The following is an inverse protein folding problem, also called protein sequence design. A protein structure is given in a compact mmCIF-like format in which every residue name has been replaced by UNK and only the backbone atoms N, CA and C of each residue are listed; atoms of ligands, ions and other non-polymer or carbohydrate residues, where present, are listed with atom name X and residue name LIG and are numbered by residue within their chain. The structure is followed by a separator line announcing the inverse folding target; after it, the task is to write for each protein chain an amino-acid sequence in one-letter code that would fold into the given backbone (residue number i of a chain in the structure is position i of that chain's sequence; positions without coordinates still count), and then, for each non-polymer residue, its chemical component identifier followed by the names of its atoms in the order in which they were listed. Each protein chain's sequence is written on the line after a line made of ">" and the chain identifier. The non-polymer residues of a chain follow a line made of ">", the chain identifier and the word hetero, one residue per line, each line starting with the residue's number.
data_IF_991379787900
#
_entry.id   IF_991379787900
#
_cell.length_a   1.000
_cell.length_b   1.000
_cell.length_c   1.000
_cell.angle_alpha   90.00
_cell.angle_beta   90.00
_cell.angle_gamma   90.00
#
_symmetry.space_group_name_H-M   'P 1'
#
loop_
_entity.id
_entity.type
_entity.pdbx_description
1 polymer ?
#
# COMPACT_ATOMS: atom_id res chain seq x y z
N UNK A 1 -22.24 8.59 9.01
CA UNK A 1 -21.03 8.18 8.74
C UNK A 1 -20.14 9.10 8.94
N UNK A 2 -19.58 10.34 8.47
CA UNK A 2 -18.66 11.14 8.67
C UNK A 2 -18.58 11.38 10.06
N UNK A 3 -19.64 12.15 10.94
CA UNK A 3 -19.46 12.02 11.87
C UNK A 3 -19.15 11.27 13.01
N UNK A 4 -19.13 9.99 12.77
CA UNK A 4 -18.73 8.67 13.71
C UNK A 4 -17.50 8.40 13.39
N UNK A 5 -16.92 8.55 12.42
CA UNK A 5 -15.47 8.07 11.76
C UNK A 5 -14.65 9.73 12.96
N UNK A 6 -15.57 11.05 12.83
CA UNK A 6 -15.03 11.92 13.15
C UNK A 6 -14.86 11.48 15.20
N UNK A 7 -15.62 11.25 15.55
CA UNK A 7 -15.67 10.67 17.01
C UNK A 7 -15.13 9.59 17.76
N UNK A 8 -14.19 8.53 16.34
CA UNK A 8 -13.04 7.79 16.68
C UNK A 8 -11.77 8.37 17.28
N UNK A 9 -11.61 8.12 18.30
CA UNK A 9 -10.30 8.87 18.61
C UNK A 9 -9.09 8.01 18.02
N UNK A 10 -9.08 6.43 18.12
CA UNK A 10 -8.34 6.23 16.61
C UNK A 10 -8.15 6.45 15.57
N UNK A 11 -9.50 6.25 14.74
CA UNK A 11 -9.03 6.83 13.62
C UNK A 11 -8.61 8.10 13.16
N UNK A 12 -9.02 9.31 14.09
CA UNK A 12 -8.78 10.43 13.97
C UNK A 12 -7.14 10.89 14.22
N UNK A 13 -6.71 9.50 14.91
CA UNK A 13 -5.16 9.80 15.19
C UNK A 13 -4.30 9.30 14.40
N UNK A 14 -4.92 8.09 13.55
CA UNK A 14 -4.06 7.50 12.47
C UNK A 14 -4.43 8.43 11.11
N UNK A 15 -5.88 8.77 11.32
CA UNK A 15 -5.60 9.69 10.11
C UNK A 15 -4.57 10.97 10.15
N UNK A 16 -4.55 11.38 11.14
CA UNK A 16 -3.37 12.60 11.42
C UNK A 16 -2.19 12.16 10.92
N UNK A 17 -1.60 10.90 11.69
CA UNK A 17 -0.43 9.97 11.32
C UNK A 17 0.22 10.12 9.63
N UNK A 18 -1.07 9.79 8.91
CA UNK A 18 -0.59 9.72 7.54
C UNK A 18 -0.51 10.63 6.76
N UNK A 19 -1.87 11.81 6.95
CA UNK A 19 -1.66 12.87 6.20
C UNK A 19 -0.44 13.50 6.88
N UNK A 20 -0.34 13.66 8.16
CA UNK A 20 1.49 14.41 8.49
C UNK A 20 2.20 13.70 7.82
N UNK A 21 2.44 12.12 7.67
CA UNK A 21 3.60 11.83 7.07
C UNK A 21 3.70 12.12 5.66
N UNK A 22 2.16 12.55 5.08
CA UNK A 22 2.25 12.73 3.71
C UNK A 22 2.53 14.24 3.29
N UNK A 23 1.99 14.99 4.38
CA UNK A 23 3.16 16.26 4.27
C UNK A 23 4.06 16.93 4.23
N UNK A 24 4.45 15.88 5.21
CA UNK A 24 6.42 16.30 5.37
C UNK A 24 6.66 15.60 4.12
N UNK A 25 6.37 14.53 3.30
CA UNK A 25 6.75 13.98 2.46
C UNK A 25 6.44 14.93 1.05
N UNK A 26 5.62 15.37 0.94
CA UNK A 26 4.89 16.49 0.09
C UNK A 26 5.99 17.88 -0.04
N UNK A 27 6.76 18.33 1.10
CA UNK A 27 7.03 19.37 1.80
C UNK A 27 8.32 19.17 2.00
N UNK A 28 8.60 17.90 1.60
CA UNK A 28 10.19 17.37 1.91
C UNK A 28 11.25 18.79 1.40
N UNK A 29 11.38 19.66 0.41
CA UNK A 29 12.02 20.20 0.02
C UNK A 29 12.59 21.49 1.19
N UNK A 30 11.22 21.47 1.67
CA UNK A 30 11.37 22.99 2.75
C UNK A 30 11.86 22.77 3.92
N UNK A 31 11.30 21.52 4.50
CA UNK A 31 11.54 20.79 5.96
C UNK A 31 12.69 20.07 5.57
N UNK A 32 13.26 19.28 5.06
CA UNK A 32 14.76 18.63 4.50
C UNK A 32 15.76 19.86 5.03
N UNK A 33 16.75 19.62 6.41
CA UNK A 33 17.70 20.30 6.93
C UNK A 33 19.05 20.01 5.57
N UNK A 34 19.25 19.25 4.94
CA UNK A 34 20.27 19.34 3.97
C UNK A 34 20.01 18.35 2.72
N UNK A 35 20.45 18.36 1.69
CA UNK A 35 20.44 18.02 0.57
C UNK A 35 20.65 16.29 0.72
N UNK A 36 19.41 15.10 0.74
CA UNK A 36 19.37 14.26 0.86
C UNK A 36 20.42 12.78 0.32
N UNK A 37 21.23 13.53 -1.15
CA UNK A 37 22.31 13.72 -2.24
C UNK A 37 23.51 13.37 -1.62
N UNK A 38 23.55 14.78 -1.19
CA UNK A 38 25.22 15.19 -1.00
C UNK A 38 25.93 14.31 -0.19
N UNK A 39 27.24 14.00 -0.81
CA UNK A 39 28.15 13.24 -0.36
C UNK A 39 28.76 13.88 0.42
N UNK A 40 29.30 13.42 1.99
CA UNK A 40 30.27 14.16 2.86
C UNK A 40 31.32 13.64 3.57
N UNK A 41 32.04 12.81 2.80
CA UNK A 41 32.78 11.36 3.42
C UNK A 41 33.66 11.55 4.88
N UNK A 42 34.50 13.29 5.04
CA UNK A 42 35.10 13.84 6.01
C UNK A 42 33.60 13.53 7.03
N UNK A 43 32.58 13.83 7.26
CA UNK A 43 31.31 13.56 8.02
C UNK A 43 30.66 12.34 7.89
N UNK A 44 31.16 11.11 7.46
CA UNK A 44 30.77 9.79 7.77
C UNK A 44 31.07 9.54 9.02
N UNK A 45 28.95 9.03 8.97
CA UNK A 45 28.48 8.52 10.70
C UNK A 45 29.27 9.75 11.61
N UNK A 46 28.96 10.70 10.80
CA UNK A 46 29.03 11.76 11.97
C UNK A 46 27.43 11.76 12.81
N UNK A 47 27.66 11.87 14.74
CA UNK A 47 26.76 11.78 15.26
C UNK A 47 25.55 12.39 15.82
N UNK A 48 24.64 12.77 16.25
CA UNK A 48 23.81 13.22 16.39
C UNK A 48 24.37 14.92 16.67
N UNK A 49 24.20 16.08 15.79
CA UNK A 49 24.57 17.68 15.88
C UNK A 49 23.38 18.60 15.11
N UNK A 50 23.13 19.73 15.42
CA UNK A 50 22.35 20.62 14.70
C UNK A 50 22.12 20.80 13.54
N UNK A 51 23.50 20.28 12.90
CA UNK A 51 23.08 20.52 11.35
C UNK A 51 23.16 19.06 10.59
N UNK A 52 23.13 17.77 11.64
CA UNK A 52 22.99 16.58 11.01
C UNK A 52 22.24 15.79 12.71
N UNK A 53 20.28 16.19 12.81
CA UNK A 53 20.13 16.00 14.14
C UNK A 53 19.46 14.37 14.36
N UNK A 54 19.65 13.78 13.29
CA UNK A 54 19.79 11.94 13.14
C UNK A 54 21.01 11.47 13.10
N UNK A 55 22.29 12.35 12.71
CA UNK A 55 23.43 11.62 12.29
C UNK A 55 23.46 11.55 10.88
N UNK A 56 24.78 11.14 10.22
CA UNK A 56 24.88 10.94 8.83
C UNK A 56 25.02 9.51 8.52
N UNK A 57 24.74 8.84 7.75
CA UNK A 57 25.05 7.72 7.33
C UNK A 57 26.64 7.38 6.25
N UNK A 58 27.19 6.52 5.80
CA UNK A 58 28.18 5.83 5.39
C UNK A 58 29.18 6.46 4.48
N UNK A 59 27.98 7.33 3.87
CA UNK A 59 28.27 8.15 2.73
C UNK A 59 28.43 9.67 3.10
N UNK A 60 28.38 9.87 4.56
CA UNK A 60 28.20 11.01 5.18
C UNK A 60 26.90 11.92 4.96
N UNK A 61 25.63 11.39 3.98
CA UNK A 61 24.89 11.85 3.89
C UNK A 61 23.72 11.92 5.04
N UNK A 62 22.82 13.19 5.42
CA UNK A 62 22.11 13.39 6.05
C UNK A 62 20.90 12.32 6.27
N UNK A 63 21.07 11.96 7.83
CA UNK A 63 19.93 10.50 7.42
C UNK A 63 18.31 10.89 7.34
N UNK A 64 17.93 12.35 8.37
CA UNK A 64 17.04 13.15 8.29
C UNK A 64 16.61 13.71 7.54
N UNK A 65 17.33 14.00 6.37
CA UNK A 65 16.90 15.27 5.09
C UNK A 65 16.39 13.49 3.86
N UNK A 66 17.18 12.17 4.39
CA UNK A 66 16.69 10.78 3.86
C UNK A 66 15.57 10.37 3.80
N UNK A 67 15.34 10.45 5.35
CA UNK A 67 14.38 10.23 5.88
C UNK A 67 12.84 10.69 5.47
N UNK A 68 13.14 12.39 5.27
CA UNK A 68 12.34 13.36 4.69
C UNK A 68 11.60 13.15 3.39
N UNK A 69 13.02 12.72 2.96
CA UNK A 69 12.33 12.42 0.97
C UNK A 69 12.06 11.16 0.82
N UNK A 70 12.44 10.30 1.65
CA UNK A 70 12.35 9.15 1.65
C UNK A 70 10.99 8.49 1.45
N UNK A 71 9.77 9.63 2.40
CA UNK A 71 8.00 9.11 2.23
C UNK A 71 7.33 9.31 0.77
N UNK A 72 8.39 9.95 -0.08
CA UNK A 72 7.91 9.94 -1.47
C UNK A 72 7.58 8.51 -2.13
N UNK A 73 9.01 8.27 -2.60
CA UNK A 73 8.91 6.94 -2.47
C UNK A 73 8.10 5.43 -1.78
N UNK A 74 8.89 5.56 -0.59
CA UNK A 74 7.98 4.92 -0.07
C UNK A 74 6.90 4.56 0.00
N UNK A 75 5.96 6.22 0.25
CA UNK A 75 4.58 6.12 0.10
C UNK A 75 3.72 6.13 -1.05
N UNK A 76 4.22 6.84 -1.83
CA UNK A 76 4.00 6.92 -3.25
C UNK A 76 3.81 5.57 -4.48
N UNK A 77 5.02 4.72 -4.00
CA UNK A 77 4.98 2.77 -4.49
C UNK A 77 3.99 2.16 -3.88
N UNK A 78 3.87 2.59 -3.05
CA UNK A 78 2.78 1.57 -2.09
C UNK A 78 1.47 2.05 -2.77
N UNK A 79 1.31 3.27 -2.75
CA UNK A 79 -0.03 3.95 -2.75
C UNK A 79 -0.82 3.21 -4.58
N UNK A 80 0.49 3.44 -5.72
CA UNK A 80 0.40 3.87 -6.84
C UNK A 80 0.60 1.52 -6.89
N UNK A 81 0.59 1.03 -6.04
CA UNK A 81 0.18 -0.69 -6.13
C UNK A 81 -0.50 -0.82 -6.06
N UNK A 82 -1.32 -0.64 -4.94
CA UNK A 82 -2.63 -0.68 -4.28
C UNK A 82 -3.51 -0.38 -5.36
N UNK A 83 -3.34 0.95 -5.82
CA UNK A 83 -4.24 1.11 -6.88
C UNK A 83 -4.25 0.46 -7.77
N UNK A 84 -3.17 -0.22 -8.42
CA UNK A 84 -3.24 -0.90 -9.41
C UNK A 84 -3.33 -2.50 -9.29
N UNK A 85 -3.40 -2.70 -8.01
CA UNK A 85 -4.08 -4.33 -7.06
C UNK A 85 -5.40 -4.22 -7.08
N UNK A 86 -5.70 -3.28 -6.42
CA UNK A 86 -7.36 -3.13 -6.41
C UNK A 86 -8.20 -3.13 -7.50
N UNK A 87 -7.56 -1.95 -8.39
CA UNK A 87 -7.98 -1.86 -9.67
C UNK A 87 -8.41 -2.78 -10.61
N UNK A 88 -7.13 -3.55 -10.87
CA UNK A 88 -7.03 -4.84 -11.48
C UNK A 88 -8.34 -6.04 -10.69
N UNK A 89 -8.04 -6.47 -9.76
CA UNK A 89 -8.61 -6.97 -8.89
C UNK A 89 -10.57 -6.99 -9.17
N UNK A 90 -10.27 -5.34 -8.92
CA UNK A 90 -11.92 -5.25 -9.11
C UNK A 90 -12.76 -5.27 -10.43
N UNK A 91 -11.53 -4.66 -11.36
CA UNK A 91 -12.26 -5.12 -12.61
C UNK A 91 -12.65 -7.22 -12.67
N UNK A 92 -11.44 -7.62 -12.76
CA UNK A 92 -12.00 -8.91 -12.41
C UNK A 92 -13.09 -9.52 -11.78
N UNK A 93 -12.66 -9.53 -10.30
CA UNK A 93 -13.98 -9.63 -9.84
C UNK A 93 -14.85 -9.33 -9.75
N UNK A 94 -15.40 -8.07 -10.43
CA UNK A 94 -17.07 -7.63 -11.32
C UNK A 94 -17.39 -8.31 -12.12
N UNK A 95 -16.36 -8.66 -12.99
CA UNK A 95 -16.81 -9.25 -13.92
C UNK A 95 -17.05 -10.46 -13.66
N UNK A 96 -15.84 -11.36 -13.07
CA UNK A 96 -16.55 -12.64 -12.24
C UNK A 96 -17.49 -12.81 -11.76
N UNK A 97 -17.80 -11.95 -10.80
CA UNK A 97 -18.88 -11.78 -9.97
C UNK A 97 -20.56 -11.64 -10.90
N UNK A 98 -20.28 -10.78 -11.58
CA UNK A 98 -21.79 -10.71 -12.20
C UNK A 98 -22.02 -11.21 -13.32
N UNK A 99 -21.23 -11.43 -14.05
CA UNK A 99 -21.34 -12.65 -15.27
C UNK A 99 -20.74 -14.10 -14.91
N UNK A 100 -22.04 -14.86 -14.59
CA UNK A 100 -21.74 -16.48 -14.61
C UNK A 100 -21.85 -16.98 -15.40
N UNK A 101 -20.85 -18.64 -15.53
CA UNK A 101 -20.61 -19.24 -16.59
C UNK A 101 -18.95 -19.24 -17.22
N UNK A 102 -18.98 -19.29 -18.04
CA UNK A 102 -17.93 -19.53 -19.11
C UNK A 102 -16.87 -18.02 -18.53
N UNK A 103 -17.16 -16.73 -18.34
CA UNK A 103 -16.36 -15.73 -18.04
C UNK A 103 -16.23 -15.82 -16.41
N UNK A 104 -16.39 -16.47 -15.54
CA UNK A 104 -16.40 -16.76 -14.43
C UNK A 104 -15.29 -17.59 -14.35
N UNK A 105 -15.99 -18.65 -14.78
CA UNK A 105 -15.53 -20.14 -14.97
C UNK A 105 -13.75 -19.81 -15.39
N UNK A 106 -12.80 -18.59 -16.58
CA UNK A 106 -11.95 -18.52 -16.61
C UNK A 106 -11.06 -17.76 -15.57
N UNK A 107 -12.13 -16.82 -15.16
CA UNK A 107 -11.22 -15.66 -14.29
C UNK A 107 -10.81 -16.59 -13.18
N UNK A 108 -11.62 -17.20 -12.56
CA UNK A 108 -11.54 -17.85 -11.29
C UNK A 108 -10.38 -19.32 -11.49
N UNK A 109 -10.23 -19.75 -12.68
CA UNK A 109 -9.48 -20.56 -12.91
C UNK A 109 -7.84 -20.21 -12.79
N UNK A 110 -7.98 -19.12 -13.53
CA UNK A 110 -6.40 -17.77 -13.33
C UNK A 110 -6.35 -17.77 -12.19
N UNK A 111 -7.09 -17.02 -11.42
CA UNK A 111 -6.90 -16.80 -9.87
C UNK A 111 -6.63 -17.95 -9.21
N UNK A 112 -7.22 -19.28 -9.08
CA UNK A 112 -6.90 -20.33 -8.67
C UNK A 112 -5.05 -21.02 -8.44
N UNK A 113 -4.62 -20.65 -10.46
CA UNK A 113 -3.85 -20.98 -10.30
C UNK A 113 -2.63 -19.69 -9.87
N UNK A 114 -3.17 -19.22 -10.19
CA UNK A 114 -2.12 -17.48 -9.02
C UNK A 114 -2.27 -17.75 -7.82
N UNK A 115 -3.38 -18.13 -6.90
CA UNK A 115 -3.00 -18.29 -6.06
C UNK A 115 -2.76 -19.67 -4.84
N UNK A 116 -2.13 -20.63 -5.96
CA UNK A 116 -1.35 -21.84 -5.56
C UNK A 116 0.08 -21.43 -5.48
N UNK A 117 0.49 -21.13 -5.61
CA UNK A 117 1.74 -20.49 -5.42
C UNK A 117 1.96 -19.34 -4.31
N UNK A 118 3.14 -19.25 -3.57
CA UNK A 118 3.35 -18.32 -2.65
C UNK A 118 3.79 -17.13 -3.44
N UNK A 119 3.14 -16.09 -2.82
CA UNK A 119 3.10 -14.86 -3.44
C UNK A 119 4.14 -14.31 -3.57
N UNK A 120 5.17 -13.92 -2.41
CA UNK A 120 5.72 -13.35 -2.36
C UNK A 120 7.45 -14.03 -3.36
N UNK A 121 7.32 -15.40 -3.06
CA UNK A 121 8.55 -16.16 -4.49
C UNK A 121 7.83 -15.81 -5.96
N UNK A 122 6.96 -15.24 -6.21
CA UNK A 122 6.29 -14.99 -7.41
C UNK A 122 7.17 -13.55 -7.81
N UNK A 123 6.53 -12.93 -7.03
CA UNK A 123 6.99 -11.39 -6.94
C UNK A 123 8.12 -11.55 -7.38
N UNK A 124 9.32 -12.25 -6.77
CA UNK A 124 10.81 -12.07 -6.47
C UNK A 124 11.27 -12.87 -8.27
N UNK A 125 10.81 -13.81 -7.99
CA UNK A 125 10.99 -14.53 -9.75
C UNK A 125 10.90 -13.53 -10.78
N UNK A 126 9.61 -12.97 -10.75
CA UNK A 126 9.02 -11.99 -11.59
C UNK A 126 10.24 -11.06 -12.13
N UNK A 127 10.33 -10.20 -10.85
CA UNK A 127 11.68 -9.57 -10.63
C UNK A 127 12.74 -9.78 -11.15
N UNK A 128 13.18 -10.64 -10.98
CA UNK A 128 14.39 -11.66 -11.26
C UNK A 128 14.38 -11.88 -12.44
N UNK A 129 13.37 -11.92 -13.44
CA UNK A 129 13.18 -12.13 -14.45
C UNK A 129 12.97 -10.70 -15.53
N UNK A 130 12.38 -9.46 -15.20
CA UNK A 130 12.30 -8.53 -15.92
C UNK A 130 13.36 -7.49 -15.16
N UNK A 131 14.07 -7.36 -14.51
CA UNK A 131 15.35 -7.02 -14.31
C UNK A 131 14.52 -6.32 -13.18
N UNK A 132 15.89 -5.71 -11.97
CA UNK A 132 15.49 -4.67 -10.79
C UNK A 132 15.36 -3.65 -11.51
N UNK A 133 13.96 -3.30 -11.41
CA UNK A 133 13.60 -1.83 -11.97
C UNK A 133 12.28 -1.65 -11.13
N UNK A 134 12.28 -0.62 -10.00
CA UNK A 134 11.08 0.11 -9.34
C UNK A 134 9.73 0.03 -10.38
N UNK A 135 9.58 0.24 -11.95
CA UNK A 135 8.27 -0.45 -12.34
C UNK A 135 8.42 -1.74 -12.23
N UNK A 136 9.16 -2.77 -12.26
CA UNK A 136 9.32 -4.57 -12.03
C UNK A 136 8.51 -4.40 -10.91
N UNK A 137 8.61 -3.88 -10.32
CA UNK A 137 8.45 -4.20 -8.90
C UNK A 137 6.93 -3.63 -8.27
N UNK A 138 6.52 -3.09 -9.14
CA UNK A 138 5.02 -2.54 -9.05
C UNK A 138 4.12 -3.45 -10.28
N UNK A 139 4.79 -3.66 -11.21
CA UNK A 139 4.24 -4.71 -12.05
C UNK A 139 3.77 -5.95 -11.35
N UNK A 140 5.18 -6.16 -10.75
CA UNK A 140 5.08 -7.83 -10.24
C UNK A 140 4.37 -7.95 -8.84
N UNK A 141 4.17 -7.26 -8.35
CA UNK A 141 2.93 -7.16 -7.16
C UNK A 141 1.73 -7.18 -8.04
N UNK A 142 1.40 -5.86 -8.59
CA UNK A 142 0.24 -5.78 -9.65
C UNK A 142 -0.48 -7.11 -10.05
N UNK A 143 0.67 -7.89 -10.74
CA UNK A 143 0.22 -8.93 -11.39
C UNK A 143 0.42 -10.21 -10.63
N UNK A 144 0.49 -9.83 -9.29
CA UNK A 144 0.40 -11.23 -8.46
C UNK A 144 -0.75 -10.87 -7.49
N UNK A 145 -1.12 -9.80 -7.23
CA UNK A 145 -1.73 -9.87 -5.78
C UNK A 145 -3.49 -9.70 -6.27
N UNK A 146 -3.57 -8.99 -7.60
CA UNK A 146 -5.10 -8.82 -7.76
C UNK A 146 -5.85 -9.71 -8.13
N UNK A 147 -5.34 -11.39 -8.11
CA UNK A 147 -6.14 -12.55 -7.98
C UNK A 147 -6.90 -12.67 -6.70
N UNK A 148 -6.00 -12.54 -5.30
CA UNK A 148 -6.50 -12.35 -4.28
C UNK A 148 -7.95 -11.26 -4.05
N UNK A 149 -7.61 -9.98 -4.63
CA UNK A 149 -8.49 -9.30 -4.50
C UNK A 149 -10.01 -9.50 -5.58
N UNK A 150 -9.71 -9.95 -6.73
CA UNK A 150 -10.41 -10.56 -7.65
C UNK A 150 -11.25 -11.38 -7.11
N UNK A 151 -10.73 -12.35 -5.75
CA UNK A 151 -12.08 -13.59 -5.16
C UNK A 151 -12.61 -12.71 -3.97
N UNK A 152 -12.11 -11.89 -3.26
CA UNK A 152 -12.54 -10.97 -2.26
C UNK A 152 -13.91 -10.31 -3.02
N UNK A 153 -13.55 -9.68 -4.12
CA UNK A 153 -14.71 -8.53 -4.50
C UNK A 153 -15.86 -9.57 -5.08
N UNK A 154 -15.36 -10.56 -6.13
CA UNK A 154 -16.31 -11.58 -6.92
C UNK A 154 -17.47 -12.01 -5.90
N UNK A 155 -17.21 -12.27 -4.43
CA UNK A 155 -18.18 -13.06 -3.25
C UNK A 155 -18.41 -11.31 -2.98
N UNK A 156 -18.10 -10.29 -2.49
CA UNK A 156 -18.87 -9.34 -2.29
C UNK A 156 -20.04 -8.86 -3.54
N UNK A 157 -19.86 -9.14 -5.03
CA UNK A 157 -20.61 -8.74 -5.76
C UNK A 157 -21.78 -10.05 -6.15
N UNK A 158 -21.38 -11.23 -5.32
CA UNK A 158 -22.27 -12.37 -5.37
C UNK A 158 -23.17 -11.79 -4.45
N UNK A 159 -23.21 -11.60 -3.28
CA UNK A 159 -23.98 -11.53 -2.28
C UNK A 159 -24.75 -10.24 -2.85
N UNK A 160 -24.48 -9.07 -3.68
CA UNK A 160 -25.54 -8.36 -3.67
C UNK A 160 -26.60 -8.32 -4.74
N UNK A 161 -25.34 -9.38 -5.80
CA UNK A 161 -26.10 -9.26 -6.84
C UNK A 161 -28.16 -10.29 -6.88
N UNK A 162 -27.85 -10.87 -6.66
CA UNK A 162 -29.48 -11.62 -6.57
C UNK A 162 -30.18 -10.98 -5.39
N UNK A 163 -29.72 -9.76 -5.06
CA UNK A 163 -30.84 -8.24 -4.12
C UNK A 163 -31.92 -8.27 -4.74
N UNK A 164 -33.28 -8.02 -4.21
CA UNK A 164 -34.63 -8.02 -4.89
C UNK A 164 -34.06 -6.18 -6.02
N UNK A 165 -33.34 -5.34 -5.18
CA UNK A 165 -33.68 -3.89 -6.06
C UNK A 165 -32.21 -3.78 -7.71
N UNK A 166 -31.92 -5.00 -7.30
CA UNK A 166 -31.40 -5.44 -8.33
C UNK A 166 -31.82 -6.26 -9.69
N UNK A 167 -32.65 -7.39 -8.70
CA UNK A 167 -33.45 -8.36 -9.77
C UNK A 167 -34.88 -7.18 -10.48
N UNK A 168 -34.97 -6.21 -9.66
CA UNK A 168 -36.49 -4.97 -9.99
C UNK A 168 -35.87 -4.52 -11.46
N UNK A 169 -34.46 -3.87 -11.11
CA UNK A 169 -33.84 -3.42 -12.05
C UNK A 169 -33.53 -4.07 -13.75
N UNK A 170 -33.40 -5.62 -13.45
CA UNK A 170 -33.38 -5.92 -14.72
C UNK A 170 -34.77 -6.30 -14.98
N UNK A 171 -35.88 -6.14 -14.12
CA UNK A 171 -37.31 -6.38 -14.72
C UNK A 171 -37.98 -5.47 -16.01
N UNK A 172 -37.00 -4.12 -15.08
CA UNK A 172 -37.58 -3.00 -16.13
C UNK A 172 -36.63 -2.41 -16.88
N UNK A 173 -35.75 -3.53 -17.39
CA UNK A 173 -34.83 -3.19 -18.17
C UNK A 173 -33.81 -2.51 -18.39
N UNK A 174 -33.38 -2.43 -17.09
CA UNK A 174 -31.85 -1.02 -17.18
C UNK A 174 -31.02 -2.01 -17.68
N UNK A 175 -29.68 -1.14 -18.24
CA UNK A 175 -28.72 -1.39 -18.64
C UNK A 175 -27.90 -2.67 -18.37
N UNK A 176 -26.81 -3.60 -18.61
CA UNK A 176 -26.29 -4.37 -17.51
C UNK A 176 -25.29 -3.43 -17.28
N UNK A 177 -24.29 -2.26 -17.87
CA UNK A 177 -23.46 -1.17 -17.44
C UNK A 177 -24.05 -0.55 -16.36
N UNK A 178 -25.57 -0.33 -15.75
CA UNK A 178 -25.98 0.70 -14.87
C UNK A 178 -25.92 0.35 -13.41
N UNK A 179 -26.62 -1.28 -13.81
CA UNK A 179 -26.54 -2.21 -12.59
C UNK A 179 -25.27 -1.96 -12.33
N UNK A 180 -24.20 -2.38 -12.75
CA UNK A 180 -23.11 -2.90 -12.20
C UNK A 180 -21.88 -1.23 -11.85
N UNK A 181 -22.72 -0.21 -12.44
CA UNK A 181 -21.78 0.63 -11.64
C UNK A 181 -22.60 1.68 -10.93
N UNK A 182 -24.00 1.77 -10.77
CA UNK A 182 -24.63 2.16 -9.91
C UNK A 182 -25.43 1.59 -8.74
N UNK A 183 -25.27 0.25 -8.65
CA UNK A 183 -26.26 -0.58 -8.02
C UNK A 183 -24.57 -1.29 -7.33
N UNK A 184 -24.13 -2.23 -7.54
CA UNK A 184 -22.85 -3.13 -7.40
C UNK A 184 -21.64 -2.37 -6.57
N UNK A 185 -21.20 -1.45 -7.74
CA UNK A 185 -19.75 -1.04 -7.05
C UNK A 185 -20.25 -0.01 -5.79
N UNK A 186 -21.34 0.85 -5.63
CA UNK A 186 -21.46 1.32 -4.63
C UNK A 186 -22.08 0.65 -3.00
N UNK A 187 -22.10 -0.93 -3.06
CA UNK A 187 -22.66 -1.55 -2.40
C UNK A 187 -21.65 -2.48 -1.81
N UNK A 188 -20.04 -2.47 -2.40
CA UNK A 188 -19.14 -3.01 -2.48
C UNK A 188 -18.06 -2.26 -1.68
N UNK A 189 -18.51 -0.83 -2.29
CA UNK A 189 -17.59 0.21 -1.56
C UNK A 189 -16.93 0.61 -0.25
N UNK A 190 -17.69 0.20 0.24
CA UNK A 190 -17.20 0.37 1.99
C UNK A 190 -16.11 -0.73 2.24
N UNK A 191 -16.19 -2.04 1.64
CA UNK A 191 -15.60 -3.07 1.73
C UNK A 191 -13.89 -2.88 1.14
N UNK A 192 -14.02 -1.94 -0.17
CA UNK A 192 -13.12 -1.56 -1.18
C UNK A 192 -12.46 -0.47 -0.15
N UNK A 193 -13.02 0.18 0.48
CA UNK A 193 -12.30 1.40 1.33
C UNK A 193 -11.45 0.96 2.32
N UNK A 194 -12.09 -0.17 3.30
CA UNK A 194 -11.22 -1.19 4.08
C UNK A 194 -10.28 -2.02 3.58
N UNK A 195 -9.99 -2.82 2.36
CA UNK A 195 -9.41 -3.03 1.55
C UNK A 195 -8.33 -2.64 1.56
N UNK A 196 -8.48 -1.21 0.83
CA UNK A 196 -7.82 -0.42 0.03
C UNK A 196 -7.01 -0.06 1.56
N UNK A 197 -6.96 0.68 2.34
CA UNK A 197 -6.43 0.98 3.60
C UNK A 197 -5.55 -0.05 4.48
N UNK A 198 -6.15 -1.21 4.47
CA UNK A 198 -4.83 -2.38 4.80
C UNK A 198 -4.05 -2.67 3.31
N UNK A 199 -4.25 -2.59 2.37
CA UNK A 199 -3.50 -2.78 1.51
C UNK A 199 -2.29 -2.16 0.93
N UNK A 200 -2.35 -0.25 1.81
CA UNK A 200 -1.06 0.53 1.56
C UNK A 200 -0.31 -0.11 2.56
N UNK A 201 -0.56 -0.73 3.82
CA UNK A 201 0.14 -1.19 4.77
C UNK A 201 1.63 -2.79 4.36
N UNK A 202 0.82 -3.25 4.03
CA UNK A 202 1.25 -4.21 3.14
C UNK A 202 2.23 -4.14 2.07
N UNK A 203 1.51 -3.17 0.95
CA UNK A 203 2.08 -2.76 0.24
C UNK A 203 3.99 -2.06 0.34
N UNK A 204 3.61 -1.43 1.72
CA UNK A 204 4.70 -0.89 2.21
C UNK A 204 5.44 -1.55 2.67
N UNK A 205 5.07 -2.73 3.39
CA UNK A 205 6.32 -3.70 4.06
C UNK A 205 6.89 -4.89 2.90
N UNK A 206 6.62 -4.80 1.26
CA UNK A 206 6.46 -5.56 0.60
C UNK A 206 7.77 -4.96 -0.10
N UNK A 207 7.47 -3.77 -0.59
CA UNK A 207 8.15 -3.28 -1.26
C UNK A 207 9.48 -2.22 -0.53
N UNK A 208 9.49 -2.44 0.69
CA UNK A 208 10.38 -2.25 1.36
C UNK A 208 11.76 -3.42 1.92
N UNK A 209 10.66 -4.46 2.14
CA UNK A 209 11.03 -5.53 1.70
C UNK A 209 12.25 -6.38 0.63
N UNK A 210 11.18 -5.74 -0.52
CA UNK A 210 12.37 -6.08 -1.82
C UNK A 210 13.44 -4.93 -1.77
N UNK A 211 12.87 -3.76 -1.34
CA UNK A 211 14.28 -2.86 -1.58
C UNK A 211 15.49 -3.36 -0.65
N UNK A 212 15.22 -3.65 0.49
CA UNK A 212 15.89 -4.59 1.56
C UNK A 212 16.64 -5.19 0.81
N UNK A 213 16.02 -6.36 0.51
CA UNK A 213 17.14 -7.56 -0.55
C UNK A 213 17.52 -6.76 -1.83
N UNK A 214 17.59 -6.01 -1.98
CA UNK A 214 18.39 -5.06 -3.31
C UNK A 214 17.61 -5.40 -4.64
N UNK A 215 16.60 -5.63 -4.72
CA UNK A 215 15.59 -5.75 -5.70
C UNK A 215 14.40 -5.06 -5.85
N UNK A 216 14.35 -3.80 -5.09
CA UNK A 216 13.44 -2.88 -5.08
C UNK A 216 14.22 -1.44 -5.70
N UNK A 217 13.83 -0.34 -4.40
CA UNK A 217 14.42 0.91 -5.25
C UNK A 217 15.78 0.74 -4.65
N UNK A 218 16.31 1.77 -5.87
CA UNK A 218 17.92 1.63 -5.83
C UNK A 218 18.79 2.76 -5.73
N UNK A 219 19.71 2.62 -4.60
CA UNK A 219 20.74 3.78 -4.55
C UNK A 219 21.07 4.80 -5.89
N UNK A 220 20.68 6.06 -5.45
CA UNK A 220 21.06 7.00 -4.26
C UNK A 220 19.75 7.53 -3.33
N UNK A 221 18.26 7.07 -4.59
CA UNK A 221 17.57 7.21 -4.39
C UNK A 221 16.69 6.93 -2.50
N UNK A 222 16.39 7.89 -2.00
CA UNK A 222 15.86 7.60 -0.43
C UNK A 222 14.83 6.89 -0.35
N UNK A 223 14.43 5.60 -0.09
CA UNK A 223 12.99 4.64 -0.09
C UNK A 223 13.68 4.02 1.56
N UNK A 224 12.93 4.04 2.18
CA UNK A 224 12.83 3.58 3.91
C UNK A 224 13.48 2.42 3.79
N UNK A 225 13.20 1.18 3.12
CA UNK A 225 13.38 -0.20 2.46
C UNK A 225 15.05 -0.07 1.96
N UNK A 226 15.17 0.81 1.17
CA UNK A 226 16.58 0.66 0.91
C UNK A 226 17.93 1.25 1.57
N UNK A 227 17.47 2.63 2.34
CA UNK A 227 17.87 3.20 3.87
C UNK A 227 18.49 1.93 4.34
N UNK A 228 17.36 0.73 4.94
CA UNK A 228 17.68 -0.29 5.41
C UNK A 228 18.63 -1.43 5.19
N UNK A 229 18.77 -1.70 3.86
CA UNK A 229 19.82 -2.49 2.35
C UNK A 229 21.13 -1.32 3.22
N UNK A 230 21.47 -0.50 2.85
CA UNK A 230 22.59 0.30 3.33
C UNK A 230 22.77 0.42 4.53
N UNK A 231 22.08 0.43 5.53
CA UNK A 231 22.51 0.24 6.47
C UNK A 231 22.86 -1.50 7.40
N UNK A 232 22.79 -2.52 7.20
CA UNK A 232 22.39 -3.79 7.28
C UNK A 232 24.47 -3.93 7.49
N UNK A 233 24.94 -3.50 7.03
CA UNK A 233 26.70 -4.02 7.26
C UNK A 233 27.41 -3.40 8.34
N UNK A 234 26.46 -2.02 8.49
CA UNK A 234 26.98 -1.14 10.23
C UNK A 234 25.71 -1.22 11.21
N UNK A 235 25.45 -2.06 11.35
CA UNK A 235 24.16 -2.58 12.15
C UNK A 235 24.76 -2.38 13.72
N UNK A 236 25.51 -2.87 13.37
CA UNK A 236 26.61 -3.08 15.24
C UNK A 236 27.30 -1.76 15.56
N UNK A 237 27.31 -1.21 14.04
CA UNK A 237 28.57 0.20 14.74
C UNK A 237 27.99 1.53 14.50
N UNK A 238 26.55 1.34 13.86
CA UNK A 238 25.82 2.53 13.96
C UNK A 238 24.40 2.14 13.65
N UNK A 239 23.65 1.63 14.69
CA UNK A 239 22.59 1.37 14.73
C UNK A 239 21.15 2.11 14.44
N UNK A 240 21.38 3.71 14.52
CA UNK A 240 20.83 4.47 14.04
C UNK A 240 20.09 4.73 13.03
N UNK A 241 20.80 4.48 12.05
CA UNK A 241 20.89 4.08 10.45
C UNK A 241 20.08 3.36 9.96
N UNK A 242 19.39 2.04 11.02
CA UNK A 242 18.73 0.94 10.48
C UNK A 242 17.75 1.50 11.40
N UNK A 243 17.76 1.30 12.57
CA UNK A 243 16.37 2.14 13.94
C UNK A 243 15.53 2.93 13.04
N UNK A 244 16.24 4.00 13.22
CA UNK A 244 15.29 5.44 12.36
C UNK A 244 14.52 4.58 11.10
N UNK A 245 14.65 4.37 9.86
CA UNK A 245 13.81 3.98 8.88
C UNK A 245 12.62 2.75 9.33
N UNK A 246 13.36 1.94 10.27
CA UNK A 246 12.69 0.53 11.03
C UNK A 246 11.32 1.10 11.25
N UNK A 247 11.69 1.77 12.52
CA UNK A 247 10.79 2.68 13.12
C UNK A 247 9.51 3.28 12.66
N UNK A 248 10.34 4.10 11.71
CA UNK A 248 9.28 5.27 10.32
C UNK A 248 8.27 3.73 9.69
N UNK A 249 8.93 3.11 9.16
CA UNK A 249 8.42 1.91 8.41
C UNK A 249 6.46 1.51 9.32
N UNK A 250 7.21 0.83 10.64
CA UNK A 250 6.70 0.21 11.33
C UNK A 250 5.03 1.17 11.63
N UNK A 251 5.64 2.80 12.11
CA UNK A 251 4.74 3.49 12.75
C UNK A 251 3.83 3.87 11.65
N UNK A 252 4.26 4.15 10.31
CA UNK A 252 3.41 4.21 8.97
C UNK A 252 2.66 3.04 8.86
N UNK A 253 2.87 1.62 8.48
CA UNK A 253 2.08 0.83 8.29
C UNK A 253 1.08 0.03 9.55
N UNK A 254 1.27 0.42 11.11
CA UNK A 254 0.49 0.55 12.13
C UNK A 254 -0.81 1.54 11.46
N UNK A 255 -0.58 2.40 11.65
CA UNK A 255 -1.49 3.62 11.16
C UNK A 255 -2.10 3.36 10.05
N UNK A 256 -1.95 2.69 8.60
CA UNK A 256 -2.77 2.38 7.71
C UNK A 256 -3.71 1.39 8.46
N UNK A 257 -3.35 -0.19 9.18
CA UNK A 257 -3.24 -0.73 9.48
C UNK A 257 -5.01 -0.50 10.46
N UNK A 258 -4.86 0.18 11.47
CA UNK A 258 -5.74 0.69 12.30
C UNK A 258 -6.49 1.96 11.87
N UNK A 259 -6.04 2.52 10.62
CA UNK A 259 -7.24 2.74 9.91
C UNK A 259 -8.36 2.37 9.41
N UNK A 260 -8.02 1.48 8.55
CA UNK A 260 -8.56 0.23 7.65
C UNK A 260 -9.22 -0.43 8.95
N UNK A 261 -8.94 -0.88 10.13
CA UNK A 261 -9.57 -1.17 11.05
C UNK A 261 -10.99 -0.15 11.80
N UNK A 262 -10.50 0.80 12.03
CA UNK A 262 -11.78 2.17 12.39
C UNK A 262 -12.61 2.33 11.18
N UNK A 263 -12.15 2.34 9.62
CA UNK A 263 -12.72 2.12 8.60
C UNK A 263 -14.21 1.08 8.85
N UNK A 264 -13.37 0.12 8.74
CA UNK A 264 -14.18 -1.36 9.07
C UNK A 264 -15.40 -1.12 9.97
N UNK A 265 -15.03 -0.68 11.33
CA UNK A 265 -16.04 -0.36 12.34
C UNK A 265 -16.77 0.73 12.03
N UNK A 266 -17.17 1.89 11.34
CA UNK A 266 -17.52 3.17 10.93
C UNK A 266 -18.21 2.41 9.72
N UNK A 267 -17.81 1.34 8.85
CA UNK A 267 -18.59 0.95 7.37
C UNK A 267 -19.90 -0.04 7.89
N UNK A 268 -19.41 -1.04 8.73
CA UNK A 268 -19.89 -2.26 9.55
C UNK A 268 -21.67 -1.67 9.92
N UNK A 269 -22.76 -2.11 8.97
CA UNK A 269 -24.38 -1.41 9.90
C UNK A 269 -24.57 -2.11 11.06
N UNK A 270 -24.37 -3.35 11.43
CA UNK A 270 -24.68 -3.94 12.68
C UNK A 270 -24.30 -3.56 13.88
N UNK A 271 -23.35 -2.50 14.03
CA UNK A 271 -23.28 -1.33 15.16
C UNK A 271 -25.12 -0.43 15.20
N UNK A 272 -25.60 -0.31 14.63
CA UNK A 272 -26.85 0.93 14.07
C UNK A 272 -27.80 0.67 14.96
N UNK A 273 -27.62 -0.80 15.69
CA UNK A 273 -28.92 -1.11 16.31
C UNK A 273 -29.10 -1.26 18.41
N UNK A 274 -27.57 -0.49 18.76
CA UNK A 274 -27.81 -0.13 20.13
C UNK A 274 -27.75 1.05 20.94
#
# INVERSE_FOLDING_TARGET
>A
MLLRFLHNRTAMFTVAIVLLTALVGIFAPFIAPNDPYETDILNKFAGFSAEYPLGTDNLGRCILSRMIYGIRPTLGLAVLTMLGTIGLGALMGLLAGYFRGIPEEIIMRTVDVMLSFPSQIMVFAVVALLGINVQNVILANVFIKWAWYARMIRTGVMQHRDRNFVQFSRCVGTPERFILFRHLVPSIAADLAVLASLDVGWAIINISTLSFLGLGVQAPTPEWGAMLNEAKNVLTSNPTQMIVPGVAIVILVSAFNLMGDALRDVLDPKEVNV
#
